data_IF_772167219850
#
_entry.id   IF_772167219850
#
_cell.length_a   1.000
_cell.length_b   1.000
_cell.length_c   1.000
_cell.angle_alpha   90.00
_cell.angle_beta   90.00
_cell.angle_gamma   90.00
#
_symmetry.space_group_name_H-M   'P 1'
#
loop_
_entity.id
_entity.type
_entity.pdbx_description
1 polymer ?
#
# COMPACT_ATOMS: atom_id res chain seq x y z
N UNK A 1 -34.71 14.72 -2.56
CA UNK A 1 -34.44 13.28 -1.78
C UNK A 1 -33.22 13.48 -1.33
N UNK A 2 -32.36 13.49 -0.42
CA UNK A 2 -31.47 13.82 0.20
C UNK A 2 -30.97 12.13 0.33
N UNK A 3 -29.71 11.53 -0.26
CA UNK A 3 -29.83 9.79 -0.22
C UNK A 3 -28.93 10.44 1.08
N UNK A 4 -29.25 9.01 1.75
CA UNK A 4 -28.59 8.36 3.25
C UNK A 4 -27.22 8.31 3.75
N UNK A 5 -26.51 8.01 2.57
CA UNK A 5 -25.18 7.82 1.99
C UNK A 5 -24.47 9.75 1.85
N UNK A 6 -25.03 10.36 1.87
CA UNK A 6 -24.57 11.83 1.44
C UNK A 6 -24.00 12.29 2.96
N UNK A 7 -23.05 12.59 2.81
CA UNK A 7 -21.95 12.90 4.23
C UNK A 7 -21.94 11.98 5.33
N UNK A 8 -21.75 10.71 4.85
CA UNK A 8 -21.16 9.69 6.06
C UNK A 8 -19.78 9.31 5.20
N UNK A 9 -18.69 10.05 6.34
CA UNK A 9 -17.35 9.75 6.07
C UNK A 9 -16.69 8.49 5.97
N UNK A 10 -17.02 8.02 6.49
CA UNK A 10 -17.26 6.34 6.65
C UNK A 10 -18.37 5.53 7.33
N UNK A 11 -18.50 4.49 7.01
CA UNK A 11 -19.23 3.47 7.07
C UNK A 11 -18.75 2.33 7.52
N UNK A 12 -18.92 1.68 8.98
CA UNK A 12 -18.01 0.57 9.69
C UNK A 12 -19.28 0.00 10.51
N UNK A 13 -19.18 -1.02 10.29
CA UNK A 13 -20.10 -2.43 11.36
C UNK A 13 -19.18 -3.31 12.42
N UNK A 14 -19.22 -3.48 13.34
CA UNK A 14 -18.41 -4.11 14.46
C UNK A 14 -19.70 -4.82 15.30
N UNK A 15 -20.65 -4.84 15.12
CA UNK A 15 -21.47 -5.55 16.10
C UNK A 15 -21.48 -7.15 16.48
N UNK A 16 -20.77 -7.68 15.93
CA UNK A 16 -20.21 -9.69 15.57
C UNK A 16 -19.10 -9.67 16.38
N UNK A 17 -18.21 -8.25 16.18
CA UNK A 17 -17.31 -8.45 16.99
C UNK A 17 -17.29 -9.06 18.71
N UNK A 18 -16.57 -9.68 19.40
CA UNK A 18 -16.31 -10.08 20.65
C UNK A 18 -16.08 -8.63 21.94
N UNK A 19 -15.15 -7.95 21.17
CA UNK A 19 -14.88 -6.31 21.59
C UNK A 19 -14.85 -5.58 20.45
N UNK A 20 -16.35 -5.09 20.97
CA UNK A 20 -16.69 -3.66 19.32
C UNK A 20 -16.10 -2.73 19.38
N UNK A 21 -15.71 -1.73 20.32
CA UNK A 21 -14.66 -0.90 20.42
C UNK A 21 -13.47 -0.52 20.14
N UNK A 22 -12.84 -2.16 20.40
CA UNK A 22 -11.41 -1.92 20.41
C UNK A 22 -10.91 -2.72 18.70
N UNK A 23 -12.28 -3.03 18.21
CA UNK A 23 -12.19 -3.41 16.61
C UNK A 23 -12.55 -2.03 15.77
N UNK A 24 -13.74 -1.13 16.42
CA UNK A 24 -13.90 -0.16 15.57
C UNK A 24 -13.01 1.17 15.66
N UNK A 25 -11.72 1.26 16.57
CA UNK A 25 -10.83 2.15 16.55
C UNK A 25 -9.73 1.58 15.65
N UNK A 26 -9.29 -0.03 15.91
CA UNK A 26 -8.09 -0.64 14.83
C UNK A 26 -9.10 -0.54 13.72
N UNK A 27 -10.15 -0.61 13.42
CA UNK A 27 -10.46 0.16 11.93
C UNK A 27 -10.53 1.43 11.43
N UNK A 28 -10.81 2.05 12.21
CA UNK A 28 -10.91 3.43 11.92
C UNK A 28 -9.31 4.01 12.08
N UNK A 29 -8.29 3.74 12.55
CA UNK A 29 -7.19 3.94 12.68
C UNK A 29 -6.67 3.43 11.28
N UNK A 30 -6.41 2.45 10.24
CA UNK A 30 -7.07 1.77 9.30
C UNK A 30 -6.87 2.11 8.05
N UNK A 31 -8.56 2.82 8.47
CA UNK A 31 -9.26 3.90 7.35
C UNK A 31 -8.38 5.13 7.10
N UNK A 32 -8.27 5.67 8.56
CA UNK A 32 -7.41 7.08 8.08
C UNK A 32 -5.79 6.97 7.71
N UNK A 33 -4.98 6.09 8.08
CA UNK A 33 -3.86 5.51 7.19
C UNK A 33 -4.18 5.59 6.09
N UNK A 34 -4.88 4.73 4.97
CA UNK A 34 -5.37 4.64 3.51
C UNK A 34 -6.16 5.57 3.06
N UNK A 35 -6.57 6.53 3.51
CA UNK A 35 -6.99 8.10 3.10
C UNK A 35 -6.19 8.96 3.25
N UNK A 36 -4.85 8.98 4.05
CA UNK A 36 -3.71 10.12 4.04
C UNK A 36 -2.67 9.13 2.87
N UNK A 37 -2.43 7.99 2.53
CA UNK A 37 -1.88 7.14 2.12
C UNK A 37 -2.12 8.01 0.47
N UNK A 38 -3.58 7.67 0.28
CA UNK A 38 -4.26 8.07 -1.30
C UNK A 38 -4.38 9.58 -1.55
N UNK A 39 -4.31 10.54 -0.10
CA UNK A 39 -4.24 11.98 -0.30
C UNK A 39 -2.67 12.29 -0.65
N UNK A 40 -2.15 11.36 0.00
CA UNK A 40 -0.45 12.12 -0.40
C UNK A 40 0.24 11.42 -2.03
N UNK A 41 -0.49 10.93 -2.93
CA UNK A 41 -0.39 10.36 -4.25
C UNK A 41 0.08 8.78 -4.27
N UNK A 42 -0.71 8.48 -2.94
CA UNK A 42 0.21 6.74 -3.08
C UNK A 42 1.71 6.32 -1.93
N UNK A 43 1.97 7.62 -1.86
CA UNK A 43 2.95 7.83 -0.81
C UNK A 43 3.02 7.91 0.98
N UNK A 44 3.64 6.99 1.64
CA UNK A 44 3.56 8.09 3.17
C UNK A 44 4.75 7.57 3.51
N UNK A 45 5.04 8.50 4.79
CA UNK A 45 6.39 8.26 5.34
C UNK A 45 6.32 7.60 6.45
N UNK A 46 6.96 5.91 5.86
CA UNK A 46 7.02 5.26 7.04
C UNK A 46 8.41 4.88 7.24
N UNK A 47 8.24 4.43 8.87
CA UNK A 47 9.41 4.33 9.19
C UNK A 47 9.68 2.37 9.08
N UNK A 48 10.73 2.14 9.53
CA UNK A 48 10.68 0.49 8.91
C UNK A 48 9.82 -0.83 9.79
N UNK A 49 9.83 -0.22 10.79
CA UNK A 49 8.30 -0.82 11.54
C UNK A 49 6.94 -0.68 11.06
N UNK A 50 6.35 0.24 10.65
CA UNK A 50 5.18 0.36 10.28
C UNK A 50 5.33 -0.67 8.60
N UNK A 51 6.56 0.03 8.12
CA UNK A 51 6.40 -0.86 6.32
C UNK A 51 6.48 -1.86 6.79
N UNK A 52 7.16 -2.93 7.99
CA UNK A 52 6.59 -4.21 8.09
C UNK A 52 4.97 -4.80 8.17
N UNK A 53 4.24 -3.84 8.74
CA UNK A 53 2.98 -4.06 9.58
C UNK A 53 2.06 -3.71 8.40
N UNK A 54 2.47 -3.19 7.29
CA UNK A 54 1.69 -2.49 6.04
C UNK A 54 2.31 -2.82 4.32
N UNK A 55 2.84 -3.97 4.65
CA UNK A 55 3.56 -4.30 2.92
C UNK A 55 3.01 -3.60 1.75
N UNK A 56 1.23 -3.94 2.00
CA UNK A 56 0.47 -3.06 0.93
C UNK A 56 1.01 -1.71 0.88
N UNK A 57 1.17 -0.83 1.49
CA UNK A 57 1.42 0.75 1.52
C UNK A 57 3.00 1.13 1.50
N UNK A 58 4.34 0.09 1.82
CA UNK A 58 5.72 -0.26 1.54
C UNK A 58 5.38 -0.55 0.02
N UNK A 59 5.01 -1.38 -0.63
CA UNK A 59 4.62 -1.95 -1.89
C UNK A 59 4.45 -0.58 -3.03
N UNK A 60 3.84 -0.05 -2.42
CA UNK A 60 3.09 0.75 -3.55
C UNK A 60 3.90 2.21 -3.58
N UNK A 61 4.27 2.77 -1.97
CA UNK A 61 5.23 3.87 -1.91
C UNK A 61 6.94 3.54 -2.43
N UNK A 62 7.09 2.31 -2.17
CA UNK A 62 8.56 2.09 -2.67
C UNK A 62 8.39 2.14 -4.43
N UNK A 63 6.92 1.50 -5.02
CA UNK A 63 7.59 1.57 -6.68
C UNK A 63 6.86 3.09 -7.29
N UNK A 64 6.32 4.07 -6.29
CA UNK A 64 5.72 5.32 -6.75
C UNK A 64 7.42 6.34 -6.38
N UNK A 65 8.57 6.12 -5.44
CA UNK A 65 9.53 6.61 -5.30
C UNK A 65 10.45 5.86 -5.99
N UNK A 66 10.27 4.77 -6.81
CA UNK A 66 11.09 4.47 -8.23
C UNK A 66 10.71 5.00 -9.05
N UNK A 67 9.85 5.35 -9.37
CA UNK A 67 9.30 6.00 -10.64
C UNK A 67 9.51 7.49 -10.95
N UNK A 68 9.78 8.03 -9.28
CA UNK A 68 10.16 9.53 -9.38
C UNK A 68 11.45 9.85 -9.11
N UNK A 69 12.68 8.73 -9.17
CA UNK A 69 13.92 8.42 -9.60
C UNK A 69 14.71 8.40 -8.05
N UNK A 70 14.17 8.06 -7.04
CA UNK A 70 14.39 7.39 -5.58
C UNK A 70 14.60 6.05 -5.60
N UNK A 71 15.48 5.38 -6.96
CA UNK A 71 15.04 4.27 -6.76
C UNK A 71 15.95 3.32 -5.97
N UNK A 72 16.93 3.56 -5.24
CA UNK A 72 17.78 2.95 -3.64
C UNK A 72 16.37 3.15 -2.80
N UNK A 73 15.91 3.82 -2.10
CA UNK A 73 14.77 4.17 -1.29
C UNK A 73 13.56 3.09 -2.03
N UNK A 74 12.92 3.54 -3.00
CA UNK A 74 12.02 3.15 -3.10
C UNK A 74 12.38 1.08 -3.34
N UNK A 75 13.20 0.67 -4.41
CA UNK A 75 13.65 -0.43 -4.18
C UNK A 75 13.85 -1.49 -2.56
N UNK A 76 14.43 -0.57 -1.81
CA UNK A 76 13.93 -1.06 0.03
C UNK A 76 12.44 -0.77 0.29
N UNK A 77 11.88 -0.50 0.08
CA UNK A 77 10.36 -0.37 0.59
C UNK A 77 9.79 -1.30 -0.23
N UNK A 78 10.02 -1.05 -1.74
CA UNK A 78 9.28 -2.93 -2.06
C UNK A 78 9.61 -4.00 -1.68
N UNK A 79 11.36 -3.80 -1.77
CA UNK A 79 12.12 -5.39 -0.95
C UNK A 79 11.15 -5.81 0.33
N UNK A 80 10.48 -5.05 1.01
CA UNK A 80 9.93 -5.38 2.30
C UNK A 80 8.41 -5.93 1.91
N UNK A 81 7.98 -5.91 0.99
CA UNK A 81 6.55 -6.75 0.41
C UNK A 81 7.03 -7.68 -0.31
N UNK A 82 7.87 -7.62 -1.19
CA UNK A 82 8.26 -9.02 -1.85
C UNK A 82 8.41 -9.91 -0.83
N UNK A 83 9.85 -9.48 -0.04
CA UNK A 83 9.98 -10.61 1.07
C UNK A 83 8.72 -11.26 1.84
N UNK A 84 7.61 -10.37 2.33
CA UNK A 84 6.21 -10.98 3.19
C UNK A 84 5.79 -12.03 2.41
N UNK A 85 5.15 -11.51 0.74
CA UNK A 85 4.55 -13.03 0.50
C UNK A 85 4.98 -12.83 -1.26
N UNK A 86 5.12 -14.35 -1.46
CA UNK A 86 5.03 -14.35 -3.18
C UNK A 86 4.50 -13.85 -4.33
N UNK A 87 3.10 -13.24 -3.47
CA UNK A 87 1.89 -12.80 -4.65
C UNK A 87 2.49 -10.87 -4.91
N UNK A 88 3.07 -10.95 -4.45
CA UNK A 88 4.04 -9.19 -4.52
C UNK A 88 4.99 -9.21 -5.80
N UNK A 89 5.34 -10.68 -5.89
CA UNK A 89 6.11 -10.50 -6.89
C UNK A 89 5.22 -11.04 -8.65
N UNK A 90 4.20 -11.58 -8.00
CA UNK A 90 3.56 -11.74 -9.14
C UNK A 90 2.90 -10.40 -9.40
N UNK A 91 1.97 -9.73 -8.59
CA UNK A 91 1.26 -8.49 -8.90
C UNK A 91 2.54 -7.35 -9.47
N UNK A 92 3.40 -7.57 -9.07
CA UNK A 92 4.78 -6.88 -9.95
C UNK A 92 4.83 -7.07 -11.57
N UNK A 93 5.24 -8.24 -11.61
CA UNK A 93 5.40 -8.40 -13.53
C UNK A 93 3.58 -8.48 -13.56
N UNK A 94 2.96 -8.45 -13.69
CA UNK A 94 1.23 -8.46 -14.05
C UNK A 94 1.09 -7.52 -14.32
N UNK A 95 1.09 -6.19 -13.25
CA UNK A 95 1.47 -4.50 -13.38
C UNK A 95 1.88 -3.94 -14.50
N UNK A 96 2.85 -4.78 -14.51
CA UNK A 96 3.88 -4.12 -16.14
C UNK A 96 3.30 -4.33 -17.17
N UNK A 97 2.78 -5.30 -17.38
CA UNK A 97 1.94 -5.55 -18.65
C UNK A 97 1.20 -4.57 -19.29
N UNK A 98 1.00 -4.00 -18.39
CA UNK A 98 -0.02 -2.62 -18.72
C UNK A 98 0.88 -0.79 -18.34
N UNK A 99 1.74 -1.24 -18.05
CA UNK A 99 2.55 -0.03 -17.18
C UNK A 99 1.66 0.80 -16.50
N UNK A 100 0.84 -0.41 -15.49
CA UNK A 100 0.19 0.11 -14.45
C UNK A 100 0.75 0.58 -13.12
N UNK A 101 0.57 1.81 -12.87
CA UNK A 101 1.27 2.42 -11.67
C UNK A 101 2.39 3.43 -11.98
N UNK A 102 2.59 3.25 -13.75
CA UNK A 102 4.19 3.09 -14.10
C UNK A 102 4.98 2.45 -14.01
N UNK A 103 4.85 1.32 -13.79
CA UNK A 103 5.70 0.17 -13.16
C UNK A 103 5.94 -0.32 -15.14
N UNK A 104 6.89 -0.37 -15.37
CA UNK A 104 7.52 -1.05 -16.71
C UNK A 104 7.96 -2.46 -16.74
N UNK A 105 8.27 -3.29 -17.82
CA UNK A 105 9.42 -4.23 -17.52
C UNK A 105 10.66 -3.53 -17.02
N UNK A 106 11.23 -2.77 -17.53
CA UNK A 106 12.71 -2.38 -17.12
C UNK A 106 12.53 -2.04 -15.77
N UNK A 107 11.99 -1.51 -15.07
CA UNK A 107 11.53 -1.26 -13.59
C UNK A 107 11.30 -2.75 -12.90
N UNK A 108 10.53 -3.70 -13.65
CA UNK A 108 10.23 -5.11 -12.90
C UNK A 108 11.73 -5.63 -12.30
N UNK A 109 12.13 -5.35 -13.72
CA UNK A 109 13.69 -6.11 -14.01
C UNK A 109 14.79 -5.62 -12.64
N UNK A 110 15.03 -4.23 -12.68
CA UNK A 110 16.14 -3.41 -11.68
C UNK A 110 15.57 -4.01 -10.35
N UNK A 111 14.19 -4.34 -10.17
CA UNK A 111 13.76 -4.42 -8.48
C UNK A 111 14.07 -5.91 -8.18
N UNK A 112 13.39 -6.65 -9.13
CA UNK A 112 14.40 -8.20 -9.10
C UNK A 112 15.33 -8.64 -9.21
N UNK A 113 16.33 -7.93 -9.51
CA UNK A 113 17.61 -8.11 -10.43
C UNK A 113 18.56 -8.58 -9.10
N UNK A 114 18.35 -7.61 -7.90
CA UNK A 114 19.24 -7.52 -6.88
C UNK A 114 18.66 -8.65 -5.94
N UNK A 115 17.80 -9.86 -5.89
CA UNK A 115 17.27 -10.63 -5.08
C UNK A 115 18.46 -12.13 -5.28
N UNK A 116 19.58 -11.67 -5.71
CA UNK A 116 20.50 -13.33 -6.03
C UNK A 116 21.27 -13.28 -4.54
#
# INVERSE_FOLDING_TARGET
MDKEWEGVLVDINVDDHPNPLEELERLLKVNSIYSDFQNNGYELELDMSQALIYPEISFWTGISLANKGDFEKGQQLTNIALRDHAGWKELLIRCSENNFFGITEELVNKLLSDQK
#
